data_IF_178572171138
#
_entry.id   IF_178572171138
#
_cell.length_a   1.000
_cell.length_b   1.000
_cell.length_c   1.000
_cell.angle_alpha   90.00
_cell.angle_beta   90.00
_cell.angle_gamma   90.00
#
_symmetry.space_group_name_H-M   'P 1'
#
loop_
_entity.id
_entity.type
_entity.pdbx_description
1 polymer ?
#
# COMPACT_ATOMS: atom_id res chain seq x y z
N UNK A 1 30.85 7.75 101.21
CA UNK A 1 31.98 7.80 100.38
C UNK A 1 30.71 6.87 98.97
N UNK A 2 30.72 7.60 97.62
CA UNK A 2 29.82 7.60 96.63
C UNK A 2 30.75 7.48 95.68
N UNK A 3 30.77 6.43 94.69
CA UNK A 3 31.03 6.70 93.35
C UNK A 3 30.31 6.26 92.07
N UNK A 4 30.26 7.30 92.15
CA UNK A 4 29.70 7.81 90.63
C UNK A 4 29.87 6.74 89.14
N UNK A 5 29.33 5.95 88.69
CA UNK A 5 29.52 5.50 87.11
C UNK A 5 28.79 6.33 86.37
N UNK A 6 29.85 7.07 85.42
CA UNK A 6 29.54 7.35 84.37
C UNK A 6 29.25 5.99 83.01
N UNK A 7 27.76 6.30 82.84
CA UNK A 7 27.59 5.45 81.29
C UNK A 7 27.92 5.94 80.22
N UNK A 8 28.64 5.75 79.12
CA UNK A 8 29.06 6.43 78.13
C UNK A 8 27.95 5.83 76.82
N UNK A 9 27.34 6.94 76.17
CA UNK A 9 26.15 6.50 74.95
C UNK A 9 27.26 6.74 73.63
N UNK A 10 27.31 5.53 73.09
CA UNK A 10 27.44 5.34 71.69
C UNK A 10 26.24 5.33 70.51
N UNK A 11 26.65 5.98 70.06
CA UNK A 11 25.88 6.66 69.15
C UNK A 11 26.53 5.85 67.16
N UNK A 12 25.69 4.81 67.50
CA UNK A 12 25.79 3.76 65.81
C UNK A 12 25.46 4.65 65.28
N UNK A 13 26.25 5.23 63.89
CA UNK A 13 25.23 5.51 62.53
C UNK A 13 24.96 4.41 61.96
N UNK A 14 23.44 4.12 61.90
CA UNK A 14 23.23 3.23 60.74
C UNK A 14 23.27 4.08 59.12
N UNK A 15 24.41 4.13 58.23
CA UNK A 15 24.02 4.30 57.03
C UNK A 15 23.04 3.02 56.11
N UNK A 16 21.68 3.70 56.09
CA UNK A 16 20.81 2.89 54.74
C UNK A 16 21.88 3.52 53.58
N UNK A 17 21.96 2.26 53.10
CA UNK A 17 22.50 2.49 51.61
C UNK A 17 20.83 2.24 50.47
N UNK A 18 20.74 3.55 50.45
CA UNK A 18 19.19 3.56 49.47
C UNK A 18 19.92 2.94 47.75
N UNK A 19 19.84 1.55 47.33
CA UNK A 19 19.85 1.37 46.20
C UNK A 19 19.04 2.03 45.14
N UNK A 20 18.74 3.16 44.56
CA UNK A 20 18.17 3.84 43.51
C UNK A 20 18.15 2.34 42.21
N UNK A 21 17.42 1.80 42.71
CA UNK A 21 17.11 1.15 40.94
C UNK A 21 16.87 1.75 40.10
N UNK A 22 17.64 2.37 39.30
CA UNK A 22 17.26 2.90 37.99
C UNK A 22 16.60 1.96 36.78
N UNK A 23 15.09 2.75 36.65
CA UNK A 23 14.60 1.53 35.03
C UNK A 23 15.73 1.18 34.13
N UNK A 24 15.77 0.06 33.49
CA UNK A 24 16.68 -0.29 32.39
C UNK A 24 16.50 0.57 31.27
N UNK A 25 17.19 1.51 31.29
CA UNK A 25 17.15 2.98 30.07
C UNK A 25 16.59 2.00 28.66
N UNK A 26 15.74 1.91 28.14
CA UNK A 26 15.22 1.48 26.75
C UNK A 26 16.13 1.77 25.89
N UNK A 27 16.84 1.05 24.91
CA UNK A 27 17.36 1.46 24.04
C UNK A 27 16.73 2.11 23.13
N UNK A 28 16.77 3.00 22.85
CA UNK A 28 16.07 3.82 21.76
C UNK A 28 16.87 3.04 20.66
N UNK A 29 15.68 1.83 20.05
CA UNK A 29 16.86 1.79 18.35
C UNK A 29 16.99 2.70 17.29
N UNK A 30 18.22 3.29 17.13
CA UNK A 30 18.62 4.33 16.12
C UNK A 30 17.53 4.07 15.10
N UNK A 31 17.10 5.10 14.79
CA UNK A 31 15.96 4.95 13.22
C UNK A 31 16.80 5.16 12.46
N UNK A 32 17.11 3.59 11.25
CA UNK A 32 17.75 3.52 10.55
C UNK A 32 17.10 3.42 9.15
N UNK A 33 15.65 3.35 9.33
CA UNK A 33 14.98 3.19 8.10
C UNK A 33 14.57 4.74 7.56
N UNK A 34 13.79 4.62 6.27
CA UNK A 34 13.27 5.83 5.77
C UNK A 34 11.95 5.33 4.92
N UNK A 35 11.23 5.95 4.80
CA UNK A 35 10.10 6.17 4.34
C UNK A 35 10.10 7.38 2.91
N UNK A 36 9.48 7.37 1.88
CA UNK A 36 9.06 8.46 1.42
C UNK A 36 7.70 8.31 0.33
N UNK A 37 6.64 8.89 0.72
CA UNK A 37 5.68 8.62 -0.44
C UNK A 37 6.04 9.28 -1.92
N UNK A 38 5.30 8.95 -2.68
CA UNK A 38 5.83 8.55 -4.27
C UNK A 38 3.89 8.94 -4.86
N UNK A 39 4.34 9.51 -5.79
CA UNK A 39 2.99 9.89 -6.85
C UNK A 39 2.94 9.41 -8.19
N UNK A 40 2.13 9.28 -8.65
CA UNK A 40 1.41 9.89 -9.85
C UNK A 40 0.62 10.55 -10.52
N UNK A 41 0.55 11.59 -11.24
CA UNK A 41 -0.80 12.33 -11.66
C UNK A 41 -1.08 12.25 -13.15
N UNK A 42 -2.12 12.40 -13.22
CA UNK A 42 -2.20 12.62 -14.62
C UNK A 42 -2.17 14.14 -15.22
N UNK A 43 -1.49 14.05 -16.30
CA UNK A 43 -0.96 14.86 -17.22
C UNK A 43 -1.97 16.16 -17.28
N UNK A 44 -1.67 16.89 -17.75
CA UNK A 44 -2.72 18.58 -18.10
C UNK A 44 -3.89 18.41 -16.59
N UNK A 45 -3.31 18.00 -15.51
CA UNK A 45 -4.49 18.31 -14.63
C UNK A 45 -3.96 19.03 -13.12
N UNK A 46 -4.94 19.37 -12.26
CA UNK A 46 -4.54 20.08 -10.89
C UNK A 46 -4.15 18.98 -9.93
N UNK A 47 -3.96 17.72 -9.95
CA UNK A 47 -3.73 16.71 -9.17
C UNK A 47 -2.08 16.05 -8.53
N UNK A 48 -1.29 17.44 -8.90
CA UNK A 48 0.17 17.40 -8.84
C UNK A 48 0.69 18.30 -7.42
N UNK A 49 1.14 17.06 -6.62
CA UNK A 49 2.43 17.86 -5.64
C UNK A 49 3.66 17.87 -5.79
N UNK A 50 3.92 19.01 -6.10
CA UNK A 50 4.99 19.24 -6.20
C UNK A 50 6.42 18.59 -5.88
N UNK A 51 6.09 18.86 -4.24
CA UNK A 51 7.02 18.30 -2.94
C UNK A 51 7.00 16.74 -3.10
N UNK A 52 6.33 15.72 -3.47
CA UNK A 52 5.70 14.69 -3.36
C UNK A 52 6.85 14.00 -4.94
N UNK A 53 7.73 13.44 -4.72
CA UNK A 53 8.70 12.26 -5.85
C UNK A 53 7.76 11.68 -6.47
N UNK A 54 8.15 11.79 -8.05
CA UNK A 54 7.08 11.03 -8.96
C UNK A 54 7.66 10.19 -9.44
N UNK A 55 6.94 9.02 -9.10
CA UNK A 55 7.09 7.60 -9.70
C UNK A 55 7.60 7.15 -10.57
N UNK A 56 8.06 7.46 -11.61
CA UNK A 56 9.15 7.50 -13.26
C UNK A 56 10.52 7.79 -12.79
N UNK A 57 10.78 8.62 -12.04
CA UNK A 57 11.83 9.06 -11.19
C UNK A 57 12.62 8.66 -10.39
N UNK A 58 11.82 8.44 -9.39
CA UNK A 58 11.80 6.92 -8.18
C UNK A 58 11.82 6.22 -8.53
N UNK A 59 11.28 5.19 -9.75
CA UNK A 59 11.51 3.91 -9.80
C UNK A 59 13.02 3.47 -10.29
N UNK A 60 13.45 4.54 -11.02
CA UNK A 60 14.56 4.42 -12.53
C UNK A 60 15.52 4.61 -11.54
N UNK A 61 15.53 5.54 -9.66
CA UNK A 61 16.93 5.94 -9.70
C UNK A 61 16.89 4.67 -8.36
N UNK A 62 16.06 4.33 -8.04
CA UNK A 62 15.96 3.21 -7.08
C UNK A 62 16.76 1.97 -7.83
N UNK A 63 16.01 1.48 -9.02
CA UNK A 63 16.78 0.48 -9.92
C UNK A 63 17.99 0.50 -10.51
N UNK A 64 18.65 1.85 -10.66
CA UNK A 64 19.62 2.08 -11.34
C UNK A 64 20.87 2.06 -10.27
N UNK A 65 20.27 2.09 -8.53
CA UNK A 65 20.81 1.81 -7.51
C UNK A 65 21.42 0.33 -7.49
N UNK A 66 20.31 -0.46 -7.91
CA UNK A 66 20.76 -2.19 -7.41
C UNK A 66 21.92 -2.24 -7.65
N UNK A 67 22.44 -2.89 -6.64
CA UNK A 67 24.41 -3.85 -6.72
C UNK A 67 24.01 -5.36 -6.94
N UNK A 68 23.22 -6.07 -5.73
CA UNK A 68 22.79 -7.20 -6.13
C UNK A 68 21.49 -8.02 -6.70
N UNK A 69 20.68 -7.60 -6.16
CA UNK A 69 19.24 -8.33 -6.39
C UNK A 69 18.28 -7.19 -6.85
N UNK A 70 17.20 -7.32 -7.85
CA UNK A 70 15.90 -7.07 -8.28
C UNK A 70 15.08 -8.26 -8.07
N UNK A 71 14.05 -7.66 -7.43
CA UNK A 71 13.06 -8.20 -7.79
C UNK A 71 11.38 -8.00 -7.58
N UNK A 72 10.66 -7.80 -9.01
CA UNK A 72 9.66 -7.41 -9.31
C UNK A 72 8.22 -8.34 -9.46
N UNK A 73 7.36 -7.73 -8.63
CA UNK A 73 5.96 -8.77 -8.38
C UNK A 73 4.71 -7.50 -9.34
N UNK A 74 4.92 -7.74 -10.20
CA UNK A 74 3.41 -6.55 -11.07
C UNK A 74 1.80 -7.92 -11.55
N UNK A 75 0.97 -7.03 -11.18
CA UNK A 75 -0.50 -7.38 -11.78
C UNK A 75 -0.12 -7.67 -13.09
N UNK A 76 0.73 -6.71 -13.73
CA UNK A 76 0.81 -6.71 -15.54
C UNK A 76 1.66 -5.67 -15.94
N UNK A 77 2.19 -5.45 -17.07
CA UNK A 77 3.14 -4.96 -17.89
C UNK A 77 2.50 -4.36 -19.00
N UNK A 78 2.24 -2.97 -19.42
CA UNK A 78 2.05 -2.58 -20.40
C UNK A 78 2.86 -1.22 -20.84
N UNK A 79 3.52 -1.50 -22.38
CA UNK A 79 3.79 -0.31 -22.75
C UNK A 79 3.09 0.61 -23.77
N UNK A 80 3.38 2.15 -23.92
CA UNK A 80 2.77 2.44 -25.25
C UNK A 80 3.13 1.31 -26.18
N UNK A 81 2.01 1.67 -27.05
CA UNK A 81 1.57 0.84 -28.35
C UNK A 81 1.68 -0.92 -28.48
N UNK A 82 2.02 -1.43 -27.04
CA UNK A 82 1.73 -3.03 -26.76
C UNK A 82 0.15 -3.53 -26.52
N UNK A 83 -0.02 -3.40 -28.23
CA UNK A 83 -1.48 -4.05 -27.74
C UNK A 83 -2.72 -3.10 -28.07
N UNK A 84 -3.90 -3.52 -28.38
CA UNK A 84 -4.53 -2.76 -29.03
C UNK A 84 -5.21 -1.02 -27.84
N UNK A 85 -5.39 -1.61 -26.66
CA UNK A 85 -5.99 -1.00 -25.60
C UNK A 85 -4.27 -0.04 -24.82
N UNK A 86 -3.27 -0.13 -25.38
CA UNK A 86 -2.19 0.05 -25.03
C UNK A 86 -1.51 1.51 -25.74
N UNK A 87 -2.35 1.75 -26.58
CA UNK A 87 -2.27 3.05 -27.73
C UNK A 87 -2.70 4.16 -27.07
N UNK A 88 -1.98 5.74 -26.77
CA UNK A 88 -1.95 6.86 -26.41
C UNK A 88 -2.77 7.32 -27.53
N UNK A 89 -3.16 8.81 -26.96
CA UNK A 89 -2.80 9.92 -28.11
C UNK A 89 -2.14 10.79 -28.41
N UNK A 90 -2.04 11.83 -29.44
CA UNK A 90 -1.01 12.27 -29.81
C UNK A 90 -0.32 12.79 -28.71
N UNK A 91 1.05 13.30 -28.36
CA UNK A 91 1.66 13.91 -27.12
C UNK A 91 2.07 13.13 -25.73
N UNK A 92 1.16 12.10 -25.69
CA UNK A 92 1.81 10.99 -24.32
C UNK A 92 2.78 10.59 -24.77
N UNK A 93 3.50 10.40 -23.56
CA UNK A 93 4.95 9.58 -23.30
C UNK A 93 4.71 8.39 -22.46
N UNK A 94 5.77 6.98 -22.93
CA UNK A 94 6.15 6.44 -22.25
C UNK A 94 6.67 6.33 -21.36
N UNK A 95 6.15 6.97 -20.23
CA UNK A 95 7.18 6.53 -18.73
C UNK A 95 7.63 5.51 -18.66
N UNK A 96 7.03 4.47 -18.39
CA UNK A 96 7.45 2.99 -18.64
C UNK A 96 8.92 2.31 -19.26
N UNK A 97 8.88 2.78 -20.51
CA UNK A 97 9.85 2.57 -21.30
C UNK A 97 11.27 2.65 -20.50
N UNK A 98 11.55 3.99 -19.99
CA UNK A 98 12.94 4.52 -19.67
C UNK A 98 13.16 3.64 -18.32
N UNK A 99 12.02 2.87 -17.68
CA UNK A 99 12.51 2.30 -16.39
C UNK A 99 12.81 0.71 -16.47
N UNK A 100 11.96 0.02 -17.86
CA UNK A 100 12.16 -1.16 -18.07
C UNK A 100 13.49 -0.99 -18.45
N UNK A 101 14.31 -0.05 -19.12
CA UNK A 101 15.43 0.28 -19.69
C UNK A 101 16.86 0.03 -18.78
N UNK A 102 16.34 0.31 -17.40
CA UNK A 102 16.84 0.06 -16.20
C UNK A 102 17.16 -0.94 -16.00
N UNK A 103 15.82 -1.60 -15.79
CA UNK A 103 16.01 -3.38 -15.07
C UNK A 103 16.49 -4.24 -16.39
N UNK A 104 17.01 -3.45 -17.61
CA UNK A 104 17.73 -4.48 -18.15
C UNK A 104 19.17 -4.11 -17.95
N UNK A 105 19.61 -2.88 -17.92
CA UNK A 105 20.97 -2.78 -17.35
C UNK A 105 21.22 -2.75 -16.18
N UNK A 106 20.60 -3.10 -15.62
CA UNK A 106 20.75 -3.94 -14.28
C UNK A 106 21.13 -5.38 -14.49
N UNK A 107 20.71 -5.98 -14.80
CA UNK A 107 20.42 -7.04 -15.48
C UNK A 107 22.02 -7.07 -16.39
N UNK A 108 22.58 -6.70 -17.40
CA UNK A 108 23.83 -6.45 -18.06
C UNK A 108 24.93 -6.31 -17.13
N UNK A 109 24.84 -4.82 -15.83
CA UNK A 109 25.76 -5.16 -14.81
C UNK A 109 25.93 -6.32 -14.32
N UNK A 110 25.39 -7.52 -13.70
CA UNK A 110 25.03 -9.06 -13.06
C UNK A 110 24.73 -8.78 -11.86
N UNK A 111 23.73 -7.70 -11.87
CA UNK A 111 22.04 -7.70 -10.79
C UNK A 111 21.41 -9.06 -11.15
N UNK A 112 21.11 -9.67 -9.93
CA UNK A 112 20.22 -10.92 -10.71
C UNK A 112 18.90 -9.83 -10.62
N UNK A 113 18.00 -10.18 -11.62
CA UNK A 113 16.79 -9.44 -11.55
C UNK A 113 15.62 -11.23 -11.50
N UNK A 114 14.71 -10.50 -10.84
CA UNK A 114 13.31 -11.68 -11.01
C UNK A 114 12.10 -11.32 -11.30
N UNK A 115 11.59 -11.67 -12.14
CA UNK A 115 10.09 -10.83 -12.62
C UNK A 115 8.92 -11.92 -12.61
N UNK A 116 7.96 -11.76 -11.54
CA UNK A 116 6.76 -12.12 -11.33
C UNK A 116 5.70 -11.58 -12.03
N UNK A 117 4.57 -11.85 -12.79
CA UNK A 117 3.54 -11.01 -13.51
C UNK A 117 2.18 -12.33 -13.22
N UNK A 118 1.51 -11.80 -13.21
CA UNK A 118 0.00 -12.96 -13.09
C UNK A 118 -0.40 -13.47 -14.42
N UNK A 119 -0.75 -14.56 -14.32
CA UNK A 119 -0.77 -15.51 -15.77
C UNK A 119 -2.53 -14.97 -16.10
N UNK A 120 -3.66 -14.50 -15.25
CA UNK A 120 -4.77 -13.86 -16.30
C UNK A 120 -4.25 -12.53 -17.15
N UNK A 121 -3.43 -11.85 -16.24
CA UNK A 121 -3.19 -10.82 -17.09
C UNK A 121 -1.98 -10.59 -18.22
N UNK A 122 -1.12 -11.66 -18.15
CA UNK A 122 0.09 -12.15 -18.75
C UNK A 122 -0.58 -12.59 -20.28
N UNK A 123 -1.62 -13.62 -20.14
CA UNK A 123 -2.66 -13.44 -21.16
C UNK A 123 -3.15 -12.17 -22.26
N UNK A 124 -2.97 -11.43 -21.77
CA UNK A 124 -3.84 -10.09 -22.44
C UNK A 124 -2.21 -8.90 -22.39
N UNK A 125 -0.98 -8.87 -21.90
CA UNK A 125 -0.20 -8.38 -22.14
C UNK A 125 0.95 -9.15 -21.88
N UNK A 126 1.37 -9.72 -22.76
CA UNK A 126 2.45 -11.53 -23.10
C UNK A 126 3.65 -10.27 -23.02
N UNK A 127 3.46 -9.14 -23.95
CA UNK A 127 5.16 -8.82 -24.50
C UNK A 127 6.11 -8.50 -23.90
N UNK A 128 5.89 -7.53 -22.56
CA UNK A 128 7.23 -7.36 -21.71
C UNK A 128 7.33 -8.15 -21.10
N UNK A 129 7.05 -8.92 -19.88
CA UNK A 129 7.61 -9.94 -19.32
C UNK A 129 8.04 -11.19 -20.36
N UNK A 130 7.67 -11.60 -21.31
CA UNK A 130 8.61 -12.10 -22.59
C UNK A 130 9.87 -11.81 -23.26
N UNK A 131 9.89 -10.36 -23.00
CA UNK A 131 10.90 -9.81 -23.66
C UNK A 131 11.78 -9.41 -22.72
N UNK A 132 11.50 -8.87 -21.22
CA UNK A 132 12.38 -8.82 -20.15
C UNK A 132 13.17 -10.66 -20.08
N UNK A 133 12.55 -12.06 -20.22
CA UNK A 133 13.13 -13.16 -20.12
C UNK A 133 14.29 -13.25 -20.93
N UNK A 134 14.24 -12.83 -21.81
CA UNK A 134 15.11 -12.66 -22.65
C UNK A 134 16.63 -12.18 -22.72
N UNK A 135 16.69 -11.44 -21.60
CA UNK A 135 17.34 -10.24 -21.23
C UNK A 135 18.54 -10.61 -20.65
N UNK A 136 19.66 -10.58 -20.62
CA UNK A 136 20.57 -11.26 -19.47
C UNK A 136 20.60 -10.65 -18.25
N UNK A 137 20.69 -11.42 -17.17
CA UNK A 137 20.62 -11.32 -15.77
C UNK A 137 19.08 -11.27 -15.25
N UNK A 138 18.34 -11.73 -16.55
CA UNK A 138 16.16 -11.82 -16.01
C UNK A 138 16.03 -12.73 -16.06
N UNK A 139 15.04 -13.00 -14.87
CA UNK A 139 14.37 -14.25 -14.66
C UNK A 139 12.96 -13.84 -14.77
N UNK A 140 12.01 -14.35 -15.67
CA UNK A 140 10.17 -14.34 -15.82
C UNK A 140 9.87 -15.49 -15.02
N UNK A 141 8.85 -15.19 -14.07
CA UNK A 141 7.73 -16.52 -13.66
C UNK A 141 6.63 -15.80 -13.87
N UNK A 142 5.48 -16.80 -14.38
CA UNK A 142 3.89 -16.59 -14.37
C UNK A 142 3.40 -16.71 -13.53
N UNK A 143 2.89 -16.30 -12.12
CA UNK A 143 2.09 -17.15 -11.13
C UNK A 143 0.22 -16.65 -11.37
N UNK A 144 -0.06 -18.30 -11.67
CA UNK A 144 -1.24 -18.52 -11.98
C UNK A 144 -2.14 -19.30 -10.33
N UNK A 145 -2.44 -17.98 -9.22
CA UNK A 145 -3.14 -18.34 -8.42
C UNK A 145 -4.68 -19.14 -8.74
N UNK A 146 -5.25 -19.38 -9.66
CA UNK A 146 -5.87 -20.33 -10.14
C UNK A 146 -5.66 -21.86 -9.73
N UNK A 147 -4.69 -22.16 -10.33
CA UNK A 147 -3.92 -22.91 -10.10
C UNK A 147 -3.72 -23.15 -8.93
N UNK A 148 -2.81 -22.62 -8.14
CA UNK A 148 -1.97 -22.63 -6.85
C UNK A 148 -3.36 -22.87 -5.28
N UNK A 149 -4.60 -21.69 -5.58
CA UNK A 149 -5.46 -22.70 -4.86
C UNK A 149 -6.76 -21.87 -4.90
N UNK A 150 -7.05 -22.39 -6.45
CA UNK A 150 -8.54 -22.02 -6.60
C UNK A 150 -9.17 -20.52 -7.24
N UNK A 151 -8.25 -19.98 -7.60
CA UNK A 151 -8.73 -18.45 -7.54
C UNK A 151 -8.07 -17.16 -7.44
N UNK A 152 -8.44 -16.30 -7.73
CA UNK A 152 -7.53 -15.04 -7.77
C UNK A 152 -6.41 -13.89 -8.78
N UNK A 153 -5.70 -13.46 -8.53
CA UNK A 153 -4.61 -12.79 -8.92
C UNK A 153 -3.37 -12.40 -8.63
N UNK A 154 -2.32 -12.28 -9.03
CA UNK A 154 -1.69 -11.39 -8.82
C UNK A 154 -1.54 -10.17 -8.72
N UNK A 155 -1.98 -9.54 -7.73
CA UNK A 155 -2.58 -7.76 -7.70
C UNK A 155 -1.64 -7.05 -7.16
N UNK A 156 -0.62 -7.55 -6.55
CA UNK A 156 0.12 -6.88 -5.95
C UNK A 156 1.25 -6.09 -6.89
N UNK A 157 1.91 -4.92 -6.55
CA UNK A 157 2.81 -3.90 -7.66
C UNK A 157 3.66 -3.45 -6.84
N UNK A 158 4.80 -4.10 -6.64
CA UNK A 158 5.94 -3.71 -5.88
C UNK A 158 7.07 -4.00 -6.30
N UNK A 159 8.03 -3.88 -6.03
CA UNK A 159 9.97 -4.42 -6.21
C UNK A 159 10.43 -4.12 -4.95
N UNK A 160 11.62 -4.54 -4.86
CA UNK A 160 12.83 -5.05 -3.70
C UNK A 160 13.99 -4.87 -4.78
N UNK A 161 14.66 -4.19 -3.96
CA UNK A 161 15.95 -3.75 -4.32
C UNK A 161 17.08 -3.94 -2.82
N UNK A 162 17.74 -5.00 -3.76
CA UNK A 162 18.40 -5.14 -3.00
C UNK A 162 18.28 -6.16 -1.33
N UNK A 163 18.83 -5.76 -0.30
CA UNK A 163 18.51 -6.31 1.34
C UNK A 163 17.53 -5.30 1.49
N UNK A 164 17.52 -4.04 1.16
CA UNK A 164 17.39 -3.16 2.52
C UNK A 164 15.85 -1.70 1.73
N UNK A 165 16.07 -2.11 0.45
CA UNK A 165 15.33 -1.21 -0.42
C UNK A 165 13.77 -2.03 -1.00
N UNK A 166 12.66 -1.65 -1.23
CA UNK A 166 11.47 -1.83 -1.54
C UNK A 166 10.19 -0.38 -1.92
N UNK A 167 10.09 -0.55 -3.27
CA UNK A 167 8.19 0.30 -3.23
C UNK A 167 7.48 -0.57 -3.34
N UNK A 168 6.13 -0.10 -2.47
CA UNK A 168 4.74 -0.35 -2.51
C UNK A 168 3.91 0.81 -2.77
N UNK A 169 3.19 0.27 -4.09
CA UNK A 169 2.02 1.50 -4.21
C UNK A 169 0.75 0.94 -5.07
N UNK A 170 -0.25 1.64 -5.48
CA UNK A 170 -1.21 1.82 -6.93
C UNK A 170 -0.59 1.35 -7.94
N UNK A 171 0.26 1.68 -8.44
CA UNK A 171 1.36 2.04 -9.52
C UNK A 171 1.51 0.64 -10.40
N UNK A 172 0.57 0.10 -11.56
CA UNK A 172 1.21 -0.98 -11.97
C UNK A 172 2.32 -0.55 -12.91
N UNK A 173 2.61 -1.71 -13.44
CA UNK A 173 4.10 -1.26 -14.30
C UNK A 173 3.40 -1.03 -15.90
N UNK A 174 2.78 0.09 -15.89
CA UNK A 174 1.87 0.28 -16.63
C UNK A 174 2.42 2.20 -17.39
N UNK A 175 2.53 2.32 -18.55
CA UNK A 175 2.39 3.70 -19.05
C UNK A 175 1.41 4.76 -18.27
N UNK A 176 0.39 4.32 -18.26
CA UNK A 176 -0.65 5.04 -17.71
C UNK A 176 -0.79 5.54 -16.45
N UNK A 177 -0.55 4.51 -15.48
CA UNK A 177 -0.11 4.45 -14.24
C UNK A 177 0.75 5.56 -13.66
N UNK A 178 1.89 5.88 -14.78
CA UNK A 178 3.50 6.50 -14.58
C UNK A 178 2.83 8.24 -14.98
N UNK A 179 1.54 8.18 -15.49
CA UNK A 179 1.63 9.67 -16.08
C UNK A 179 -0.13 10.38 -16.59
N UNK A 180 -0.95 9.04 -16.49
CA UNK A 180 -2.61 9.44 -16.60
C UNK A 180 -3.43 8.83 -15.91
N UNK A 181 -2.86 8.57 -14.58
CA UNK A 181 -3.87 7.45 -13.30
C UNK A 181 -3.48 8.25 -12.11
N UNK A 182 -3.65 8.97 -11.33
CA UNK A 182 -3.58 9.50 -9.96
C UNK A 182 -3.57 8.34 -8.99
N UNK A 183 -2.44 8.13 -8.83
CA UNK A 183 -1.39 6.82 -7.63
C UNK A 183 -1.02 7.61 -6.58
N UNK A 184 -0.72 6.45 -5.60
CA UNK A 184 0.00 6.62 -4.31
C UNK A 184 0.70 5.62 -4.01
N UNK A 185 2.10 5.77 -3.86
CA UNK A 185 3.14 4.47 -3.33
C UNK A 185 4.02 5.01 -1.96
N UNK A 186 5.15 3.98 -2.01
CA UNK A 186 6.01 4.56 -1.09
C UNK A 186 7.04 3.69 -1.20
N UNK A 187 8.15 4.20 -1.32
CA UNK A 187 9.46 3.91 -1.21
C UNK A 187 9.61 3.78 -0.23
N UNK A 188 10.59 2.85 0.67
CA UNK A 188 11.16 2.07 2.10
C UNK A 188 12.57 1.75 1.98
N UNK A 189 13.29 2.24 2.70
CA UNK A 189 15.06 1.87 3.24
C UNK A 189 15.13 1.29 4.45
N UNK A 190 14.46 -0.42 4.74
CA UNK A 190 14.59 -1.13 6.22
C UNK A 190 14.74 -2.51 6.03
N UNK A 191 15.77 -2.98 6.42
CA UNK A 191 15.92 -4.34 6.09
C UNK A 191 14.82 -5.27 6.95
N UNK A 192 14.57 -5.25 8.43
CA UNK A 192 13.38 -5.99 8.35
C UNK A 192 12.53 -6.01 7.60
N UNK A 193 11.60 -4.99 7.22
CA UNK A 193 10.64 -4.96 6.15
C UNK A 193 10.71 -5.08 5.17
N UNK A 194 12.05 -5.06 4.83
CA UNK A 194 12.44 -6.01 3.26
C UNK A 194 12.37 -7.09 3.02
N UNK A 195 13.00 -7.46 4.57
CA UNK A 195 12.77 -8.87 4.81
C UNK A 195 11.68 -9.71 4.57
N UNK A 196 10.26 -9.24 5.53
CA UNK A 196 9.44 -9.67 5.19
C UNK A 196 8.46 -9.44 4.17
N UNK A 197 8.43 -8.53 2.90
CA UNK A 197 8.36 -8.54 1.57
C UNK A 197 8.65 -9.40 0.66
N UNK A 198 10.32 -9.90 1.09
CA UNK A 198 11.17 -10.59 0.18
C UNK A 198 10.12 -12.42 0.56
N UNK A 199 9.96 -12.52 1.88
CA UNK A 199 9.60 -13.53 2.29
C UNK A 199 7.87 -13.86 1.04
N UNK A 200 7.69 -13.20 0.90
CA UNK A 200 6.02 -13.00 0.16
C UNK A 200 6.77 -13.48 -0.88
N UNK A 201 7.60 -12.58 -1.82
CA UNK A 201 8.16 -12.09 -3.30
C UNK A 201 8.71 -13.84 -2.86
N UNK A 202 9.37 -14.28 -2.24
CA UNK A 202 10.19 -15.66 -2.51
C UNK A 202 9.07 -16.81 -2.32
N UNK A 203 7.74 -17.01 -1.22
CA UNK A 203 6.89 -17.55 -1.74
C UNK A 203 6.13 -17.67 -2.96
N UNK A 204 5.69 -16.69 -3.58
CA UNK A 204 5.10 -16.58 -4.67
C UNK A 204 5.72 -16.98 -5.93
N UNK A 205 7.24 -16.35 -6.05
CA UNK A 205 8.14 -17.41 -6.84
C UNK A 205 8.52 -19.03 -7.32
N UNK A 206 8.26 -19.47 -5.81
CA UNK A 206 8.32 -20.84 -5.73
C UNK A 206 7.28 -21.21 -6.10
N UNK A 207 6.15 -20.94 -5.83
CA UNK A 207 4.94 -21.49 -6.21
C UNK A 207 4.80 -21.24 -7.59
N UNK A 208 5.14 -20.05 -8.77
CA UNK A 208 4.90 -20.18 -9.71
C UNK A 208 6.32 -20.83 -10.49
N UNK A 209 7.29 -21.53 -9.58
CA UNK A 209 8.01 -22.43 -10.72
C UNK A 209 7.79 -24.24 -10.49
N UNK A 210 6.40 -24.02 -10.04
CA UNK A 210 5.66 -25.29 -9.96
C UNK A 210 6.11 -26.22 -8.30
N UNK A 211 6.54 -25.47 -7.30
CA UNK A 211 6.57 -25.57 -6.14
C UNK A 211 5.43 -25.47 -5.77
N UNK A 212 4.93 -26.83 -4.57
CA UNK A 212 3.42 -26.69 -4.16
C UNK A 212 3.56 -25.71 -2.70
N UNK A 213 2.33 -24.99 -2.64
CA UNK A 213 2.29 -24.16 -1.63
C UNK A 213 1.93 -24.80 -0.13
N UNK A 214 2.81 -24.19 0.54
CA UNK A 214 3.10 -25.04 2.54
C UNK A 214 2.56 -23.58 3.18
N UNK A 215 1.80 -23.04 3.00
CA UNK A 215 1.65 -21.83 3.73
C UNK A 215 1.21 -22.22 5.06
N UNK A 216 1.15 -21.29 5.80
CA UNK A 216 0.51 -21.83 7.33
C UNK A 216 -0.60 -21.02 7.52
N UNK A 217 -1.99 -21.02 7.65
CA UNK A 217 -2.93 -19.94 7.99
C UNK A 217 -2.51 -19.14 9.14
N UNK A 218 -2.48 -17.83 9.10
CA UNK A 218 -2.01 -16.96 9.74
C UNK A 218 -2.90 -16.68 11.03
N UNK A 219 -2.50 -16.79 12.23
CA UNK A 219 -3.46 -16.46 13.66
C UNK A 219 -3.39 -15.22 13.49
N UNK A 220 -5.05 -14.39 14.29
CA UNK A 220 -5.07 -13.30 14.54
C UNK A 220 -4.77 -13.01 15.15
N UNK A 221 -3.64 -11.94 14.86
CA UNK A 221 -2.83 -11.15 15.98
C UNK A 221 -3.22 -9.59 16.28
N UNK A 222 -3.58 -9.30 17.31
CA UNK A 222 -3.87 -7.65 17.28
C UNK A 222 -2.72 -6.64 17.52
N UNK A 223 -3.24 -5.67 16.58
CA UNK A 223 -2.03 -4.82 15.86
C UNK A 223 -1.15 -4.62 16.94
N UNK A 224 -1.69 -4.14 18.05
CA UNK A 224 -0.38 -3.74 19.47
C UNK A 224 0.45 -5.02 19.96
N UNK A 225 0.19 -6.37 19.62
CA UNK A 225 1.28 -7.30 19.96
C UNK A 225 2.21 -7.90 18.51
N UNK A 226 1.90 -6.70 17.19
CA UNK A 226 2.82 -7.35 15.93
C UNK A 226 4.11 -6.68 15.97
N UNK A 227 5.18 -7.34 15.95
CA UNK A 227 6.43 -6.70 15.92
C UNK A 227 6.27 -5.63 14.25
N UNK A 228 7.19 -4.72 14.89
CA UNK A 228 6.74 -3.11 14.31
C UNK A 228 8.70 -2.37 13.82
N UNK A 229 8.94 -2.03 12.97
CA UNK A 229 10.01 -1.82 12.40
C UNK A 229 10.23 0.21 12.39
N UNK A 230 11.00 1.12 13.34
CA UNK A 230 11.15 2.40 13.38
C UNK A 230 11.42 2.68 11.71
N UNK A 231 10.85 3.93 11.30
CA UNK A 231 11.10 4.73 9.85
C UNK A 231 10.96 6.11 10.50
N UNK A 232 11.96 7.00 9.63
CA UNK A 232 11.79 8.23 9.64
C UNK A 232 11.49 8.61 8.28
N UNK A 233 10.46 9.72 8.67
CA UNK A 233 9.98 10.02 7.31
C UNK A 233 10.47 11.36 6.54
N UNK A 234 10.33 11.85 5.55
CA UNK A 234 10.92 12.74 4.76
C UNK A 234 10.88 14.34 5.28
N UNK A 235 9.76 14.43 6.30
CA UNK A 235 9.43 15.55 7.05
C UNK A 235 10.46 15.54 8.08
N UNK A 236 11.16 14.07 9.05
CA UNK A 236 11.68 13.86 9.89
C UNK A 236 10.55 13.15 10.97
N UNK A 237 9.61 12.62 10.81
CA UNK A 237 8.72 12.33 12.56
C UNK A 237 9.32 10.92 11.94
N UNK A 238 9.36 10.86 13.32
CA UNK A 238 9.50 9.13 13.50
C UNK A 238 8.12 8.21 13.62
N UNK A 239 8.09 7.21 12.67
CA UNK A 239 6.67 6.47 12.88
C UNK A 239 7.17 4.89 13.02
N UNK A 240 6.15 4.08 13.38
CA UNK A 240 6.65 2.46 13.14
C UNK A 240 5.88 1.81 11.69
N UNK A 241 6.32 1.09 11.53
CA UNK A 241 5.76 0.25 10.18
C UNK A 241 5.50 -1.27 10.53
N UNK A 242 4.85 -2.04 9.49
CA UNK A 242 5.17 -3.46 9.73
C UNK A 242 4.21 -3.70 8.21
N UNK A 243 4.79 -4.87 7.43
CA UNK A 243 4.21 -5.41 5.89
C UNK A 243 2.95 -6.37 6.32
N UNK A 244 1.96 -6.47 5.20
CA UNK A 244 0.80 -6.65 5.56
C UNK A 244 0.45 -7.00 4.54
N UNK A 245 -0.32 -8.25 3.95
CA UNK A 245 -0.70 -9.46 2.58
C UNK A 245 -1.83 -9.87 2.62
N UNK A 246 -2.05 -10.08 1.90
CA UNK A 246 -4.09 -10.74 1.33
C UNK A 246 -3.27 -12.08 0.14
N UNK A 247 -3.47 -12.99 -0.14
CA UNK A 247 -4.79 -13.54 0.93
C UNK A 247 -4.72 -14.14 2.41
N UNK A 248 -5.38 -14.30 2.84
CA UNK A 248 -5.03 -14.99 4.26
C UNK A 248 -4.45 -16.51 4.27
N UNK A 249 -4.90 -17.69 3.14
CA UNK A 249 -4.43 -18.84 3.11
C UNK A 249 -2.94 -18.53 2.47
N UNK A 250 -2.12 -17.61 1.59
CA UNK A 250 -1.44 -17.55 1.17
C UNK A 250 -0.08 -16.63 1.72
N UNK A 251 -0.25 -16.64 3.27
CA UNK A 251 1.04 -16.18 3.80
C UNK A 251 1.58 -17.10 4.47
N UNK A 252 2.82 -15.88 4.23
CA UNK A 252 4.05 -17.16 5.11
C UNK A 252 4.13 -16.49 6.37
N UNK A 253 4.37 -17.53 6.99
CA UNK A 253 4.57 -17.83 8.95
C UNK A 253 4.89 -15.91 8.95
N UNK A 254 4.07 -15.91 10.01
CA UNK A 254 4.16 -14.43 10.58
C UNK A 254 4.42 -13.22 9.90
N UNK A 255 3.53 -13.40 8.80
CA UNK A 255 3.48 -11.97 7.93
C UNK A 255 1.77 -12.25 8.45
N UNK A 256 0.92 -10.93 8.68
CA UNK A 256 0.06 -10.65 9.17
C UNK A 256 -1.39 -10.10 7.90
N UNK A 257 -2.39 -11.29 8.12
CA UNK A 257 -3.50 -10.84 7.29
C UNK A 257 -4.28 -8.90 7.05
N UNK A 258 -3.89 -8.53 6.21
CA UNK A 258 -4.26 -7.10 6.15
C UNK A 258 -5.71 -6.68 6.34
N UNK A 259 -7.01 -7.50 6.59
CA UNK A 259 -8.40 -7.37 6.33
C UNK A 259 -8.41 -7.01 7.81
N UNK A 260 -7.80 -7.93 8.76
CA UNK A 260 -8.36 -7.53 10.27
C UNK A 260 -7.84 -6.32 10.90
N UNK A 261 -6.49 -5.72 10.33
CA UNK A 261 -5.40 -4.61 10.82
C UNK A 261 -6.38 -3.43 10.46
N UNK A 262 -6.85 -3.46 8.73
CA UNK A 262 -7.67 -2.19 8.77
C UNK A 262 -9.31 -2.24 9.33
N UNK A 263 -9.40 -3.40 10.01
CA UNK A 263 -10.71 -2.82 10.73
C UNK A 263 -9.97 -2.51 11.93
N UNK A 264 -9.40 -2.91 12.63
CA UNK A 264 -8.77 -2.65 13.91
C UNK A 264 -8.29 -0.68 13.34
N UNK A 265 -7.68 -0.43 12.70
CA UNK A 265 -7.38 0.77 12.49
C UNK A 265 -8.71 1.70 12.31
N UNK A 266 -9.63 1.26 11.58
CA UNK A 266 -10.79 1.85 11.52
C UNK A 266 -11.40 2.12 12.85
N UNK A 267 -11.69 1.03 13.45
CA UNK A 267 -12.26 0.95 14.63
C UNK A 267 -11.82 1.35 15.89
N UNK A 268 -10.28 1.75 15.65
CA UNK A 268 -10.18 2.99 16.89
C UNK A 268 -9.90 4.43 16.36
N UNK A 269 -10.57 4.88 15.41
CA UNK A 269 -11.22 5.92 15.10
C UNK A 269 -11.57 6.77 16.32
N UNK A 270 -11.58 8.52 16.49
CA UNK A 270 -12.40 8.75 17.15
C UNK A 270 -12.24 9.88 16.33
N UNK A 271 -11.73 10.59 16.11
CA UNK A 271 -11.74 11.70 15.28
C UNK A 271 -11.89 11.98 13.91
N UNK A 272 -10.84 10.67 12.80
CA UNK A 272 -11.49 11.28 11.37
C UNK A 272 -10.95 9.97 10.65
N UNK A 273 -11.77 9.38 9.75
CA UNK A 273 -10.78 7.95 8.81
C UNK A 273 -11.55 8.96 7.53
N UNK A 274 -10.36 8.56 6.57
CA UNK A 274 -10.21 9.42 5.14
C UNK A 274 -9.37 7.72 4.35
N UNK A 275 -10.52 7.85 3.35
CA UNK A 275 -10.21 6.77 2.64
C UNK A 275 -10.14 7.27 0.92
N UNK A 276 -8.81 6.56 0.60
CA UNK A 276 -9.08 7.16 -1.43
C UNK A 276 -8.49 5.33 -1.61
N UNK A 277 -9.80 5.32 -2.99
CA UNK A 277 -10.12 4.31 -3.54
C UNK A 277 -10.32 4.05 -4.81
N UNK A 278 -9.99 3.67 -5.87
CA UNK A 278 -10.29 2.78 -7.36
C UNK A 278 -11.80 2.84 -7.16
N UNK A 279 -11.95 1.81 -6.49
CA UNK A 279 -13.41 0.85 -6.08
C UNK A 279 -13.51 0.64 -4.62
N UNK A 280 -14.59 0.24 -4.31
CA UNK A 280 -15.27 -0.40 -3.14
C UNK A 280 -16.54 -1.10 -3.57
N UNK A 281 -17.06 -2.19 -2.81
CA UNK A 281 -17.58 -3.12 -3.57
C UNK A 281 -18.08 -4.21 -2.32
N UNK A 282 -19.27 -4.74 -2.02
CA UNK A 282 -20.00 -5.24 -0.76
C UNK A 282 -20.41 -6.53 -1.45
N UNK A 283 -20.19 -6.79 -2.69
CA UNK A 283 -19.95 -7.90 -2.84
C UNK A 283 -19.53 -8.44 -4.22
N UNK A 284 -19.08 -9.61 -3.74
CA UNK A 284 -18.33 -9.76 -5.12
C UNK A 284 -19.65 -10.74 -6.00
N UNK A 285 -18.66 -11.15 -7.46
CA UNK A 285 -19.42 -11.71 -8.50
C UNK A 285 -20.53 -12.66 -8.10
N UNK A 286 -20.89 -13.49 -7.44
CA UNK A 286 -21.29 -14.83 -7.03
C UNK A 286 -22.32 -13.83 -6.09
N UNK A 287 -22.00 -12.72 -5.69
CA UNK A 287 -22.89 -12.24 -4.46
C UNK A 287 -22.73 -12.08 -3.17
N UNK A 288 -21.57 -13.26 -3.01
CA UNK A 288 -21.62 -13.06 -1.37
C UNK A 288 -21.31 -11.97 -0.88
N UNK A 289 -21.76 -11.21 -0.08
CA UNK A 289 -21.27 -10.03 1.00
C UNK A 289 -20.50 -9.80 1.47
N UNK A 290 -19.64 -8.59 1.39
CA UNK A 290 -18.55 -8.54 2.25
C UNK A 290 -18.61 -7.25 2.84
N UNK A 291 -19.55 -6.99 3.72
CA UNK A 291 -19.37 -6.10 4.48
C UNK A 291 -18.51 -5.74 5.88
N UNK A 292 -17.71 -6.11 5.84
CA UNK A 292 -16.71 -6.10 6.92
C UNK A 292 -16.02 -4.77 7.13
N UNK A 293 -15.26 -3.97 6.10
CA UNK A 293 -15.26 -2.50 5.96
C UNK A 293 -16.03 -1.75 5.79
N UNK A 294 -17.68 -2.13 5.34
CA UNK A 294 -18.69 -1.02 5.55
C UNK A 294 -19.08 -0.78 6.98
N UNK A 295 -19.03 -2.10 7.92
CA UNK A 295 -19.27 -2.10 8.65
C UNK A 295 -18.64 -1.42 9.68
N UNK A 296 -17.59 -1.25 9.89
CA UNK A 296 -16.35 -0.55 10.42
C UNK A 296 -16.36 1.17 10.07
N UNK A 297 -16.59 1.64 8.81
CA UNK A 297 -17.27 3.31 8.55
C UNK A 297 -17.85 3.44 9.65
N UNK A 298 -18.93 2.65 9.59
CA UNK A 298 -20.39 2.68 9.98
C UNK A 298 -20.11 2.71 11.81
N UNK A 299 -19.16 1.61 12.37
CA UNK A 299 -19.05 1.73 13.24
C UNK A 299 -18.39 2.94 14.02
N UNK A 300 -17.60 3.38 13.23
CA UNK A 300 -16.46 4.93 13.43
C UNK A 300 -17.26 6.09 13.23
N UNK A 301 -18.06 6.14 12.37
CA UNK A 301 -19.21 7.20 12.02
C UNK A 301 -20.11 7.84 13.78
N UNK A 302 -20.72 6.26 13.60
CA UNK A 302 -21.20 6.43 14.92
C UNK A 302 -20.51 6.61 16.38
N UNK A 303 -19.54 6.22 16.45
CA UNK A 303 -18.67 6.88 17.39
C UNK A 303 -18.58 8.30 16.96
N UNK A 304 -18.38 8.84 15.92
CA UNK A 304 -18.47 10.34 15.98
C UNK A 304 -17.22 10.68 15.37
N UNK A 305 -16.88 10.10 14.77
CA UNK A 305 -15.79 9.96 13.61
C UNK A 305 -15.91 10.72 12.52
N UNK A 306 -15.61 11.95 11.70
CA UNK A 306 -16.03 12.34 10.07
C UNK A 306 -15.25 10.70 9.47
N UNK A 307 -15.95 10.67 8.67
CA UNK A 307 -15.70 9.55 7.57
C UNK A 307 -15.65 10.08 6.37
N UNK A 308 -14.97 10.15 5.61
CA UNK A 308 -14.45 10.64 4.14
C UNK A 308 -13.93 10.00 3.27
N UNK A 309 -14.86 10.09 2.04
CA UNK A 309 -13.94 8.65 1.02
C UNK A 309 -13.91 9.66 -0.21
N UNK A 310 -12.93 9.16 -1.24
CA UNK A 310 -12.70 9.38 -2.50
C UNK A 310 -12.83 7.91 -3.11
N UNK A 311 -13.47 8.14 -4.23
CA UNK A 311 -13.90 7.13 -5.21
C UNK A 311 -13.61 7.61 -6.86
N UNK A 312 -12.96 6.69 -7.14
CA UNK A 312 -12.96 6.56 -9.03
C UNK A 312 -14.35 6.77 -9.18
N UNK A 313 -15.06 7.43 -9.97
CA UNK A 313 -15.80 7.55 -11.63
C UNK A 313 -16.31 6.38 -11.70
N UNK A 314 -15.49 5.38 -12.01
CA UNK A 314 -15.85 3.43 -12.10
C UNK A 314 -16.36 3.16 -10.90
N UNK A 315 -16.64 3.76 -9.87
CA UNK A 315 -18.09 3.21 -8.88
C UNK A 315 -19.33 3.64 -8.74
N UNK A 316 -19.53 4.69 -9.89
CA UNK A 316 -21.00 4.72 -10.77
C UNK A 316 -21.47 3.61 -11.35
N UNK A 317 -21.03 2.65 -11.27
CA UNK A 317 -21.66 1.43 -11.53
C UNK A 317 -22.81 1.00 -11.07
N UNK A 318 -23.76 0.68 -11.73
CA UNK A 318 -24.85 -0.29 -11.10
C UNK A 318 -25.01 -1.34 -10.27
N UNK A 319 -23.91 -1.99 -10.21
CA UNK A 319 -23.49 -2.89 -9.13
C UNK A 319 -22.97 -2.21 -7.97
N UNK A 320 -22.02 -0.94 -7.53
CA UNK A 320 -21.85 -0.73 -6.67
C UNK A 320 -22.60 0.44 -5.88
N UNK A 321 -23.04 1.46 -6.63
CA UNK A 321 -23.69 2.82 -6.68
C UNK A 321 -24.53 2.54 -5.38
N UNK A 322 -25.63 1.31 -5.35
CA UNK A 322 -26.75 1.44 -4.29
C UNK A 322 -26.16 1.24 -2.78
N UNK A 323 -24.91 1.04 -2.97
CA UNK A 323 -24.05 0.40 -1.44
C UNK A 323 -23.51 1.62 -1.18
N UNK A 324 -22.98 2.20 -2.22
CA UNK A 324 -22.37 3.70 -1.76
C UNK A 324 -23.26 4.59 -1.51
N UNK A 325 -24.01 4.82 -2.07
CA UNK A 325 -25.56 5.38 -1.60
C UNK A 325 -26.22 5.54 -0.53
N UNK A 326 -26.09 4.39 -0.71
CA UNK A 326 -26.75 4.01 1.32
C UNK A 326 -25.67 3.96 2.68
N UNK A 327 -24.38 4.00 2.20
CA UNK A 327 -23.28 4.65 2.84
C UNK A 327 -23.30 6.20 2.88
N UNK A 328 -23.24 6.74 1.89
CA UNK A 328 -23.50 8.00 2.05
C UNK A 328 -24.64 9.06 2.60
N UNK A 329 -25.89 8.10 3.43
CA UNK A 329 -26.71 8.59 3.80
C UNK A 329 -26.67 8.23 5.45
N UNK A 330 -25.32 8.29 5.84
CA UNK A 330 -25.32 8.11 7.15
C UNK A 330 -24.65 9.05 7.58
N UNK A 331 -24.96 9.82 9.10
CA UNK A 331 -25.01 11.57 9.03
C UNK A 331 -23.10 10.92 9.61
N UNK A 332 -21.96 11.83 9.06
CA UNK A 332 -20.48 11.52 9.64
C UNK A 332 -20.20 10.81 8.33
N UNK A 333 -21.12 10.36 7.25
CA UNK A 333 -20.02 10.10 6.29
C UNK A 333 -20.59 10.86 4.72
N UNK A 334 -18.82 10.91 4.24
CA UNK A 334 -19.34 11.78 3.03
C UNK A 334 -18.00 11.07 1.96
N UNK A 335 -18.87 10.76 0.97
CA UNK A 335 -18.30 10.04 -0.07
C UNK A 335 -18.26 10.97 -1.51
N UNK A 336 -17.24 11.38 -2.11
CA UNK A 336 -16.78 11.90 -3.41
C UNK A 336 -16.23 11.02 -4.54
N UNK A 337 -16.77 10.73 -5.56
CA UNK A 337 -16.45 10.76 -7.04
C UNK A 337 -15.29 11.59 -7.82
N UNK A 338 -14.41 11.14 -7.86
CA UNK A 338 -13.68 12.06 -8.93
C UNK A 338 -13.82 11.71 -9.77
N UNK A 339 -13.92 13.12 -11.02
CA UNK A 339 -14.14 13.28 -12.61
C UNK A 339 -13.27 13.84 -12.90
N UNK A 340 -11.68 13.25 -13.32
CA UNK A 340 -10.80 13.50 -14.02
C UNK A 340 -10.78 13.82 -15.39
N UNK A 341 -10.71 14.70 -15.89
CA UNK A 341 -11.22 15.15 -17.63
C UNK A 341 -10.31 14.30 -18.33
N UNK A 342 -10.93 13.88 -19.73
CA UNK A 342 -9.90 13.45 -20.56
C UNK A 342 -8.58 14.44 -21.23
N UNK A 343 -7.24 13.68 -21.44
CA UNK A 343 -6.50 14.13 -21.95
C UNK A 343 -6.59 14.95 -23.22
N UNK A 344 -5.94 16.32 -23.34
CA UNK A 344 -6.40 17.11 -24.68
C UNK A 344 -6.43 16.59 -25.92
N UNK A 345 -5.63 15.61 -26.19
CA UNK A 345 -5.03 14.43 -27.15
C UNK A 345 -6.18 13.61 -27.65
N UNK A 346 -7.04 13.47 -26.50
CA UNK A 346 -8.79 12.65 -26.50
C UNK A 346 -8.92 11.58 -25.65
N UNK A 347 -9.48 10.72 -25.79
CA UNK A 347 -9.73 9.40 -24.60
C UNK A 347 -8.53 8.34 -24.36
N UNK A 348 -8.31 8.15 -23.48
CA UNK A 348 -6.79 7.13 -22.90
C UNK A 348 -8.08 5.80 -22.30
N UNK A 349 -8.25 4.65 -23.08
CA UNK A 349 -8.59 3.30 -22.33
C UNK A 349 -8.24 3.07 -21.05
N UNK A 350 -8.88 3.10 -20.03
CA UNK A 350 -7.93 2.73 -18.46
C UNK A 350 -7.60 3.46 -18.22
N UNK A 351 -7.69 5.04 -18.43
CA UNK A 351 -6.90 5.97 -17.43
C UNK A 351 -7.53 7.18 -17.15
N UNK A 352 -7.09 8.03 -16.46
CA UNK A 352 -8.05 9.45 -15.96
C UNK A 352 -9.01 9.19 -15.10
N UNK A 353 -8.08 8.98 -14.02
CA UNK A 353 -9.08 8.27 -13.08
C UNK A 353 -8.04 7.75 -11.39
N UNK A 354 -9.27 7.94 -10.50
CA UNK A 354 -8.11 7.85 -9.37
C UNK A 354 -8.07 5.96 -9.05
N UNK A 355 -7.08 5.58 -8.43
CA UNK A 355 -6.49 4.52 -8.25
C UNK A 355 -5.51 3.91 -7.60
N UNK A 356 -5.29 5.30 -6.21
CA UNK A 356 -4.70 4.87 -5.00
C UNK A 356 -5.57 4.00 -4.10
N UNK A 357 -4.63 3.23 -3.04
CA UNK A 357 -5.39 2.35 -2.23
C UNK A 357 -4.89 2.44 -0.84
N UNK A 358 -5.43 3.29 0.09
CA UNK A 358 -4.93 4.04 1.11
C UNK A 358 -6.15 4.05 2.48
N UNK A 359 -5.71 3.93 3.82
CA UNK A 359 -6.65 4.49 4.75
C UNK A 359 -6.14 5.32 5.65
N UNK A 360 -6.65 6.73 6.01
CA UNK A 360 -5.73 7.09 7.22
C UNK A 360 -6.57 7.57 8.20
N UNK A 361 -6.08 7.74 9.87
CA UNK A 361 -7.06 7.37 10.57
C UNK A 361 -6.15 8.83 11.77
N UNK A 362 -7.39 9.33 11.97
CA UNK A 362 -6.82 10.63 13.09
C UNK A 362 -5.20 11.10 13.11
N UNK A 363 -5.13 11.50 11.71
CA UNK A 363 -3.50 11.59 11.49
C UNK A 363 -2.55 11.05 11.99
N UNK A 364 -2.67 10.15 12.71
CA UNK A 364 -1.70 9.05 13.62
C UNK A 364 -1.69 7.30 13.05
N UNK A 365 -2.41 7.15 12.04
CA UNK A 365 -2.24 5.77 11.67
C UNK A 365 -2.56 5.53 10.17
N UNK A 366 -2.38 4.60 9.42
CA UNK A 366 -2.73 4.41 7.98
C UNK A 366 -2.32 3.26 7.98
N UNK A 367 -3.15 2.99 6.88
CA UNK A 367 -2.79 1.35 5.75
C UNK A 367 -2.68 2.44 4.06
N UNK A 368 -1.21 1.44 3.82
CA UNK A 368 -1.46 1.85 2.45
C UNK A 368 -1.05 0.44 1.26
N UNK A 369 -1.86 0.04 0.27
CA UNK A 369 -1.25 -1.09 -0.54
C UNK A 369 -1.59 -1.07 -1.84
N UNK A 370 -2.11 -2.65 -2.06
CA UNK A 370 -2.64 -2.22 -3.70
C UNK A 370 -3.83 -3.51 -3.52
N UNK A 371 -4.83 -2.86 -2.33
CA UNK A 371 -5.87 -3.89 -2.15
C UNK A 371 -7.21 -2.71 -2.61
N UNK A 372 -7.58 -3.16 -3.58
CA UNK A 372 -9.39 -2.45 -3.64
C UNK A 372 -10.78 -3.62 -2.44
N UNK A 373 -11.44 -2.13 -2.22
CA UNK A 373 -12.10 -2.83 -1.19
C UNK A 373 -13.16 -3.78 -1.44
N UNK A 374 -12.94 -5.37 -2.47
CA UNK A 374 -14.14 -6.08 -2.17
C UNK A 374 -13.60 -7.51 -1.71
N UNK A 375 -14.28 -8.10 -1.77
CA UNK A 375 -13.90 -9.28 -1.42
C UNK A 375 -12.70 -10.34 -1.73
N UNK A 376 -12.41 -10.39 -3.19
CA UNK A 376 -11.70 -11.08 -3.57
C UNK A 376 -10.09 -10.86 -3.50
N UNK A 377 -9.85 -9.33 -3.15
CA UNK A 377 -8.64 -9.02 -3.18
C UNK A 377 -8.29 -9.36 -1.60
N UNK A 378 -9.05 -9.42 -0.36
CA UNK A 378 -8.46 -9.71 0.60
C UNK A 378 -8.27 -11.17 0.68
N UNK A 379 -9.33 -12.29 -0.08
CA UNK A 379 -9.86 -13.94 0.79
C UNK A 379 -9.02 -14.63 -1.06
N UNK A 380 -8.97 -13.70 -1.86
CA UNK A 380 -8.35 -14.95 -2.77
C UNK A 380 -7.28 -14.08 -3.75
N UNK A 381 -7.06 -13.19 -3.76
CA UNK A 381 -5.83 -12.42 -4.91
C UNK A 381 -4.74 -12.03 -3.60
N UNK A 382 -3.78 -11.96 -4.30
CA UNK A 382 -2.28 -11.94 -3.64
C UNK A 382 -2.08 -10.30 -3.65
N UNK A 383 -2.30 -9.84 -2.53
CA UNK A 383 -1.68 -8.53 -2.30
C UNK A 383 -0.85 -7.77 -1.10
N UNK A 384 -0.32 -6.67 -1.12
CA UNK A 384 0.88 -6.24 -0.30
C UNK A 384 0.09 -5.25 0.11
N UNK A 385 0.74 -4.67 1.96
CA UNK A 385 0.73 -3.52 2.44
C UNK A 385 1.00 -2.83 3.24
N UNK A 386 1.23 -1.81 3.91
CA UNK A 386 2.19 -1.17 5.10
C UNK A 386 1.04 -0.46 5.97
N UNK A 387 1.12 -0.67 7.06
CA UNK A 387 0.39 -0.49 8.39
C UNK A 387 1.43 0.57 8.85
N UNK A 388 1.00 1.94 8.49
CA UNK A 388 2.07 3.03 9.19
C UNK A 388 1.20 3.54 10.80
N UNK A 389 2.31 3.87 11.94
CA UNK A 389 2.10 4.18 12.71
C UNK A 389 2.77 5.51 13.20
N UNK A 390 2.20 6.40 13.98
CA UNK A 390 2.96 7.69 14.53
C UNK A 390 2.17 8.97 14.52
N UNK A 391 2.34 9.74 14.81
CA UNK A 391 2.26 11.15 14.51
C UNK A 391 2.64 11.90 13.41
N UNK A 392 2.32 11.84 12.00
CA UNK A 392 3.00 12.18 11.19
C UNK A 392 3.04 11.09 9.43
N UNK A 393 2.72 10.01 10.26
CA UNK A 393 2.50 8.60 9.21
C UNK A 393 1.68 9.33 8.13
N UNK A 394 0.27 9.89 8.03
CA UNK A 394 0.07 10.03 7.34
C UNK A 394 -0.09 12.05 6.32
N UNK A 395 0.69 12.49 6.61
CA UNK A 395 1.29 13.51 6.40
C UNK A 395 0.97 14.00 4.83
N UNK A 396 1.75 13.13 4.29
CA UNK A 396 1.56 13.20 2.65
C UNK A 396 0.53 12.70 2.09
N UNK A 397 0.19 11.16 2.77
CA UNK A 397 -1.36 11.17 2.07
C UNK A 397 -2.47 11.75 2.75
N UNK A 398 -2.57 12.51 3.81
CA UNK A 398 -3.60 13.63 4.01
C UNK A 398 -3.31 14.62 2.73
N UNK A 399 -2.33 15.54 2.80
CA UNK A 399 -2.28 16.49 1.83
C UNK A 399 -2.73 15.80 0.59
N UNK A 400 -2.20 14.67 0.09
CA UNK A 400 -2.79 14.02 -1.41
C UNK A 400 -4.49 14.25 -1.27
N UNK A 401 -4.59 13.28 -0.26
CA UNK A 401 -6.04 13.11 -0.01
C UNK A 401 -7.29 14.68 -0.08
N UNK A 402 -7.00 15.70 0.73
CA UNK A 402 -7.34 16.92 0.58
C UNK A 402 -7.24 17.63 -1.06
N UNK A 403 -6.01 17.17 -1.83
CA UNK A 403 -6.13 17.69 -2.97
C UNK A 403 -6.80 17.24 -4.14
N UNK A 404 -7.22 16.08 -3.34
CA UNK A 404 -8.43 15.53 -4.75
C UNK A 404 -9.80 15.69 -4.13
N UNK A 405 -9.81 15.63 -2.44
CA UNK A 405 -11.35 16.00 -1.56
C UNK A 405 -11.70 17.75 -1.73
N UNK A 406 -10.56 18.58 -1.94
CA UNK A 406 -11.26 20.12 -2.30
C UNK A 406 -10.76 20.29 -4.04
N UNK A 407 -10.56 19.63 -4.80
CA UNK A 407 -9.95 19.85 -6.03
C UNK A 407 -11.50 19.90 -7.07
N UNK A 408 -11.28 20.44 -8.09
CA UNK A 408 -11.94 21.14 -9.66
C UNK A 408 -12.51 19.82 -9.75
N UNK A 409 -12.21 18.23 -9.66
CA UNK A 409 -12.49 17.09 -9.89
C UNK A 409 -13.67 16.41 -9.37
N UNK A 410 -13.68 16.58 -7.63
CA UNK A 410 -14.48 15.98 -6.81
C UNK A 410 -16.05 16.49 -7.03
N UNK A 411 -16.99 15.43 -7.02
CA UNK A 411 -18.33 15.61 -7.21
C UNK A 411 -18.74 14.62 -5.58
N UNK A 412 -19.60 15.57 -4.85
CA UNK A 412 -20.03 14.49 -3.83
C UNK A 412 -21.55 13.74 -4.48
N UNK A 413 -20.94 12.46 -3.62
CA UNK A 413 -22.52 11.21 -3.92
C UNK A 413 -23.65 11.90 -2.90
N UNK A 414 -25.12 11.96 -4.21
CA UNK A 414 -26.06 12.16 -3.62
C UNK A 414 -26.48 11.28 -3.13
N UNK A 415 -27.16 10.85 -2.29
CA UNK A 415 -27.78 9.67 -1.56
C UNK A 415 -29.16 9.26 -2.82
N UNK A 416 -29.57 10.33 -2.98
CA UNK A 416 -30.70 9.90 -4.28
C UNK A 416 -30.61 10.12 -5.80
N UNK A 417 -29.33 10.45 -6.10
CA UNK A 417 -29.41 10.81 -7.11
C UNK A 417 -29.04 10.04 -8.23
N UNK A 418 -29.05 10.34 -9.64
CA UNK A 418 -28.53 9.48 -10.82
C UNK A 418 -27.74 9.53 -11.23
N UNK A 419 -26.64 8.53 -11.64
CA UNK A 419 -25.18 8.99 -11.90
C UNK A 419 -25.05 7.64 -13.30
N UNK A 420 -24.59 8.02 -14.24
CA UNK A 420 -24.07 7.98 -15.62
C UNK A 420 -22.49 6.92 -15.10
N UNK A 421 -22.20 5.53 -15.31
CA UNK A 421 -20.66 5.17 -15.42
C UNK A 421 -19.94 5.71 -16.46
N UNK A 422 -19.03 5.84 -16.50
CA UNK A 422 -17.92 6.85 -17.47
C UNK A 422 -17.70 5.74 -18.34
N UNK A 423 -17.16 6.30 -19.55
CA UNK A 423 -16.61 5.02 -20.57
C UNK A 423 -14.95 4.87 -19.75
N UNK A 424 -15.00 3.57 -20.36
CA UNK A 424 -13.62 2.95 -19.82
C UNK A 424 -12.85 2.10 -20.85
N UNK A 425 -13.22 1.80 -22.17
CA UNK A 425 -12.34 1.21 -22.97
C UNK A 425 -13.48 2.07 -24.04
#
# INVERSE_FOLDING_TARGET
>A
MEFRRSAGRSSGLLFALVLTILPPAAYAQAVTGFITFVESWPEETALDLPDIPDAPIVWRDALAGASRTIDIASFYFSRLGDGEDAYGPAGVTDRLAPILDEVVRAGGRGVTVRVLADAKFNRTYPAVPAWLGEQAGIKTRILDLEEAWGGGVLHAKYFLVDDDGFFIGSQNWDWRALGQIHELGVLVKEEGLARDLRRIYDLDWAIAGGEPWTGVEPADIPLADLPRRPLMTAQGAEIEALVTASPRLGLPEGIPWDLPLMIELIDSARDSVHVQLLSFGETDREKRLFDDLDRALRRAAVRGAEVRMILANWSKSKHNLPWLQALAAIPGIEIRFTNIPEHSGGFIPFARVEHAKYLTVDGRAMWIGTSNWSRDYFHASRNVGLVLLGEGAPHDPDRFFNLSWHGPYAETVDPCGDYTPPRRQ
#
